data_IF_301713388241
#
_entry.id   IF_301713388241
#
_cell.length_a   1.000
_cell.length_b   1.000
_cell.length_c   1.000
_cell.angle_alpha   90.00
_cell.angle_beta   90.00
_cell.angle_gamma   90.00
#
_symmetry.space_group_name_H-M   'P 1'
#
loop_
_entity.id
_entity.type
_entity.pdbx_description
1 polymer ?
#
# COMPACT_ATOMS: atom_id res chain seq x y z
N UNK A 1 -1.33 29.19 6.47
CA UNK A 1 -0.51 28.87 7.92
C UNK A 1 -1.47 28.71 9.45
N UNK A 2 -1.76 27.96 9.64
CA UNK A 2 -2.61 27.79 11.14
C UNK A 2 -2.34 25.84 11.15
N UNK A 3 -1.14 25.70 12.04
CA UNK A 3 -1.21 24.22 12.49
C UNK A 3 -1.65 23.74 13.92
N UNK A 4 -2.84 23.07 13.42
CA UNK A 4 -3.68 22.85 14.97
C UNK A 4 -4.86 21.35 14.07
N UNK A 5 -4.11 20.41 14.87
CA UNK A 5 -3.98 19.08 14.79
C UNK A 5 -3.83 18.00 15.39
N UNK A 6 -3.72 18.16 16.94
CA UNK A 6 -3.24 17.16 17.55
C UNK A 6 -4.23 18.05 19.40
N UNK A 7 -5.38 17.52 18.87
CA UNK A 7 -6.04 17.55 20.26
C UNK A 7 -7.92 17.19 20.00
N UNK A 8 -7.83 15.78 19.67
CA UNK A 8 -9.35 15.08 20.46
C UNK A 8 -9.45 14.07 19.55
N UNK A 9 -9.20 12.74 20.12
CA UNK A 9 -9.60 11.50 19.78
C UNK A 9 -9.29 10.54 21.45
N UNK A 10 -9.90 10.37 22.20
CA UNK A 10 -9.44 9.26 23.81
C UNK A 10 -9.34 8.09 23.03
N UNK A 11 -8.27 7.58 22.24
CA UNK A 11 -7.19 6.21 22.67
C UNK A 11 -6.98 5.36 23.40
N UNK A 12 -7.62 4.61 24.39
CA UNK A 12 -7.09 3.91 25.34
C UNK A 12 -6.72 2.76 24.29
N UNK A 13 -6.06 2.57 23.66
CA UNK A 13 -5.52 1.53 22.98
C UNK A 13 -3.74 1.22 23.31
N UNK A 14 -3.65 0.15 24.28
CA UNK A 14 -2.30 -0.12 24.49
C UNK A 14 -1.70 -0.82 23.27
N UNK A 15 -1.01 -0.02 22.74
CA UNK A 15 -0.41 -0.22 21.33
C UNK A 15 1.09 -0.27 21.48
N UNK A 16 1.59 -1.77 22.00
CA UNK A 16 3.39 -1.72 21.58
C UNK A 16 2.97 -1.75 19.91
N UNK A 17 3.78 -0.33 19.79
CA UNK A 17 4.45 0.41 18.61
C UNK A 17 5.73 -0.11 18.84
N UNK A 18 6.47 -1.09 17.66
CA UNK A 18 7.47 -0.60 17.53
C UNK A 18 7.75 0.20 16.93
N UNK A 19 8.53 1.24 18.37
CA UNK A 19 9.56 2.16 17.39
C UNK A 19 10.54 1.59 16.71
N UNK A 20 10.67 1.85 15.67
CA UNK A 20 11.71 1.28 14.64
C UNK A 20 12.55 2.62 14.85
N UNK A 21 13.72 1.85 15.76
CA UNK A 21 14.96 2.91 15.86
C UNK A 21 15.06 3.30 14.39
N UNK A 22 15.39 4.32 14.17
CA UNK A 22 16.13 4.61 13.12
C UNK A 22 17.45 4.54 13.13
N UNK A 23 18.12 3.52 13.50
CA UNK A 23 19.62 3.43 13.51
C UNK A 23 19.89 3.90 11.95
N UNK A 24 20.71 4.66 11.10
CA UNK A 24 20.83 5.88 10.98
C UNK A 24 21.24 4.81 9.56
N UNK A 25 19.96 4.96 8.38
CA UNK A 25 20.08 4.19 7.30
C UNK A 25 20.87 5.44 6.63
N UNK A 26 21.34 4.94 5.77
CA UNK A 26 21.96 5.83 4.10
C UNK A 26 21.05 6.15 3.78
N UNK A 27 20.37 7.60 3.47
CA UNK A 27 19.09 8.14 2.87
C UNK A 27 19.45 7.65 1.23
N UNK A 28 20.33 7.32 0.43
CA UNK A 28 20.62 7.24 -0.47
C UNK A 28 20.27 5.51 -0.91
N UNK A 29 19.71 5.16 -0.48
CA UNK A 29 19.27 3.26 -1.18
C UNK A 29 18.28 3.59 -1.31
N UNK A 30 17.21 3.46 -2.69
CA UNK A 30 15.96 3.57 -2.51
C UNK A 30 15.64 2.26 -1.88
N UNK A 31 14.06 2.15 -0.84
CA UNK A 31 13.69 0.75 -0.21
C UNK A 31 12.50 0.84 -0.46
N UNK A 32 12.08 -0.26 -0.83
CA UNK A 32 10.69 -0.86 -0.77
C UNK A 32 10.10 -0.23 0.71
N UNK A 33 9.22 0.04 0.57
CA UNK A 33 8.20 0.13 1.53
C UNK A 33 7.03 -0.94 1.47
N UNK A 34 6.82 -2.03 2.28
CA UNK A 34 5.76 -2.84 2.07
C UNK A 34 4.63 -3.19 2.63
N UNK A 35 3.04 -3.02 2.66
CA UNK A 35 2.32 -3.18 3.29
C UNK A 35 1.62 -4.30 2.98
N UNK A 36 1.58 -5.83 3.93
CA UNK A 36 1.06 -6.88 3.42
C UNK A 36 -0.43 -6.93 4.19
N UNK A 37 -0.93 -7.91 3.19
CA UNK A 37 -2.47 -8.16 3.32
C UNK A 37 -3.23 -9.19 4.39
N UNK A 38 -3.63 -9.69 4.81
CA UNK A 38 -4.58 -10.87 5.34
C UNK A 38 -4.37 -11.53 4.22
N UNK A 39 -4.03 -13.01 4.22
CA UNK A 39 -3.63 -14.07 3.44
C UNK A 39 -4.92 -15.04 3.24
N UNK A 40 -6.26 -14.62 4.07
CA UNK A 40 -7.18 -15.29 3.90
C UNK A 40 -8.48 -14.46 3.52
N UNK A 41 -8.63 -13.79 3.05
CA UNK A 41 -9.49 -12.86 2.77
C UNK A 41 -9.78 -12.57 1.59
N UNK A 42 -9.19 -12.37 0.71
CA UNK A 42 -9.52 -12.34 -0.96
C UNK A 42 -11.09 -13.38 -0.91
N UNK A 43 -12.28 -13.26 -1.43
CA UNK A 43 -13.05 -14.21 -1.21
C UNK A 43 -13.79 -14.17 -2.49
N UNK A 44 -13.75 -15.49 -2.91
CA UNK A 44 -14.59 -15.78 -4.19
C UNK A 44 -15.92 -17.01 -3.74
N UNK A 45 -16.79 -16.66 -5.05
CA UNK A 45 -18.15 -16.99 -5.52
C UNK A 45 -18.34 -18.96 -4.99
N UNK A 46 -17.09 -19.32 -4.39
CA UNK A 46 -17.51 -20.46 -3.78
C UNK A 46 -17.27 -20.52 -2.24
N UNK A 47 -16.88 -19.36 -1.59
CA UNK A 47 -16.59 -18.91 -0.63
C UNK A 47 -14.98 -19.89 0.08
N UNK A 48 -14.29 -19.83 -0.91
CA UNK A 48 -13.02 -19.96 -1.03
C UNK A 48 -12.29 -18.17 -0.91
N UNK A 49 -11.20 -19.16 0.36
CA UNK A 49 -10.30 -17.44 0.62
C UNK A 49 -8.67 -18.00 0.45
N UNK A 50 -8.05 -16.76 0.70
CA UNK A 50 -6.44 -17.12 0.55
C UNK A 50 -6.21 -17.41 -1.27
N UNK A 51 -4.81 -18.56 -0.99
CA UNK A 51 -4.45 -19.23 -1.77
C UNK A 51 -5.66 -19.60 -3.32
N UNK A 52 -6.76 -20.48 -2.31
CA UNK A 52 -7.75 -21.33 -3.16
C UNK A 52 -8.89 -19.96 -3.94
N UNK A 53 -8.32 -18.18 -3.89
CA UNK A 53 -9.41 -17.87 -3.83
C UNK A 53 -8.19 -17.09 -5.74
N UNK A 54 -8.84 -16.66 -6.22
CA UNK A 54 -8.74 -15.85 -7.41
C UNK A 54 -8.04 -14.52 -6.95
N UNK A 55 -9.04 -14.17 -6.02
CA UNK A 55 -8.92 -12.42 -5.64
C UNK A 55 -8.07 -11.84 -4.49
N UNK A 56 -7.41 -13.18 -4.12
CA UNK A 56 -6.79 -12.87 -3.00
C UNK A 56 -5.23 -11.48 -3.42
N UNK A 57 -5.42 -11.00 -2.30
CA UNK A 57 -4.10 -9.48 -2.43
C UNK A 57 -3.59 -10.36 -0.96
N UNK A 58 -2.19 -9.85 -1.42
CA UNK A 58 -1.04 -10.48 -0.57
C UNK A 58 -0.23 -9.14 -0.14
N UNK A 59 -0.38 -8.15 -0.93
CA UNK A 59 0.74 -7.18 -0.51
C UNK A 59 0.78 -5.79 -1.36
N UNK A 60 1.01 -5.21 -1.34
CA UNK A 60 1.74 -3.76 -2.10
C UNK A 60 2.95 -3.22 -1.42
N UNK A 61 3.23 -2.62 -2.59
CA UNK A 61 4.82 -2.44 -2.18
C UNK A 61 5.26 -0.58 -3.31
N UNK A 62 5.79 -0.01 -2.56
CA UNK A 62 6.26 1.22 -2.82
C UNK A 62 7.74 1.42 -2.85
N UNK A 63 8.11 2.21 -4.03
CA UNK A 63 9.75 2.82 -3.83
C UNK A 63 9.78 4.08 -4.52
N UNK A 64 10.62 5.05 -4.07
CA UNK A 64 11.02 6.05 -4.67
C UNK A 64 12.35 6.36 -5.10
N UNK A 65 12.99 6.33 -6.15
CA UNK A 65 13.87 6.24 -7.24
C UNK A 65 14.24 7.04 -8.06
N UNK A 66 15.29 7.50 -8.46
CA UNK A 66 15.83 8.54 -9.50
C UNK A 66 14.24 9.69 -10.09
N UNK A 67 13.61 10.23 -9.16
CA UNK A 67 12.45 11.22 -9.98
C UNK A 67 11.12 9.86 -10.37
N UNK A 68 11.33 8.89 -9.83
CA UNK A 68 10.16 7.85 -10.21
C UNK A 68 9.53 7.48 -9.13
N UNK A 69 8.09 7.06 -9.01
CA UNK A 69 7.51 6.35 -8.23
C UNK A 69 7.66 4.93 -8.79
N UNK A 70 7.62 3.58 -8.07
CA UNK A 70 7.80 2.46 -8.33
C UNK A 70 6.50 1.78 -7.20
N UNK A 71 5.18 1.25 -8.15
CA UNK A 71 4.63 0.26 -7.11
C UNK A 71 5.07 -1.26 -7.53
N UNK A 72 4.42 -1.67 -6.72
CA UNK A 72 4.14 -3.22 -7.46
C UNK A 72 3.56 -4.17 -6.32
N UNK A 73 3.01 -4.98 -6.51
CA UNK A 73 1.70 -5.81 -6.01
C UNK A 73 1.75 -7.14 -6.43
N UNK A 74 1.21 -8.09 -5.30
CA UNK A 74 1.49 -9.44 -5.64
C UNK A 74 -0.48 -10.17 -5.18
N UNK A 75 -0.79 -10.33 -5.60
CA UNK A 75 -1.89 -11.16 -5.46
C UNK A 75 -2.01 -12.81 -6.69
N UNK A 76 -3.37 -13.31 -6.41
CA UNK A 76 -4.12 -14.16 -7.32
C UNK A 76 -4.72 -13.93 -8.72
N UNK A 77 -4.62 -12.25 -8.89
CA UNK A 77 -6.19 -11.48 -9.59
C UNK A 77 -4.91 -11.46 -10.98
N UNK A 78 -5.26 -11.86 -12.14
CA UNK A 78 -4.86 -11.35 -13.27
C UNK A 78 -4.94 -10.29 -13.53
N UNK A 79 -3.73 -8.96 -14.34
CA UNK A 79 -4.35 -7.77 -14.90
C UNK A 79 -5.44 -7.89 -15.96
N UNK A 80 -5.85 -9.60 -16.56
CA UNK A 80 -6.90 -9.17 -17.53
C UNK A 80 -8.09 -9.80 -16.68
N UNK A 81 -8.19 -9.80 -15.49
CA UNK A 81 -9.20 -10.23 -14.67
C UNK A 81 -9.98 -11.67 -14.27
N UNK A 82 -10.48 -11.61 -13.72
CA UNK A 82 -11.27 -13.37 -13.28
C UNK A 82 -12.63 -13.44 -14.02
N UNK A 83 -13.03 -14.53 -14.96
CA UNK A 83 -13.83 -14.52 -15.32
C UNK A 83 -15.28 -15.04 -14.62
N UNK A 84 -16.33 -13.90 -14.25
CA UNK A 84 -17.61 -14.36 -13.52
C UNK A 84 -18.55 -13.94 -14.22
N UNK A 85 -19.25 -15.26 -13.81
CA UNK A 85 -20.67 -14.70 -15.20
C UNK A 85 -21.72 -14.16 -14.21
N UNK A 86 -21.26 -13.53 -12.97
CA UNK A 86 -22.22 -12.52 -12.76
C UNK A 86 -21.42 -11.51 -12.37
N UNK A 87 -20.14 -11.08 -13.16
CA UNK A 87 -20.08 -9.55 -13.74
C UNK A 87 -20.57 -8.96 -14.98
N UNK A 88 -21.33 -7.80 -15.00
CA UNK A 88 -21.76 -7.55 -15.95
C UNK A 88 -21.39 -7.26 -17.85
N UNK A 89 -20.01 -7.48 -17.53
CA UNK A 89 -19.19 -7.86 -18.89
C UNK A 89 -18.49 -8.96 -19.07
N UNK A 90 -18.78 -9.99 -17.92
CA UNK A 90 -18.24 -11.22 -17.54
C UNK A 90 -16.93 -11.51 -17.16
N UNK A 91 -16.64 -10.11 -16.48
CA UNK A 91 -14.80 -10.03 -16.13
C UNK A 91 -15.51 -9.43 -14.54
N UNK A 92 -14.42 -9.94 -13.68
CA UNK A 92 -14.70 -9.18 -12.58
C UNK A 92 -12.73 -8.77 -12.29
N UNK A 93 -12.36 -7.40 -12.27
CA UNK A 93 -10.82 -6.98 -12.61
C UNK A 93 -10.57 -6.36 -11.62
N UNK A 94 -9.24 -5.69 -11.43
CA UNK A 94 -8.71 -4.59 -10.38
C UNK A 94 -9.70 -3.50 -10.76
N UNK A 95 -9.83 -2.33 -9.66
CA UNK A 95 -10.12 -1.47 -9.30
C UNK A 95 -9.12 -0.23 -9.49
N UNK A 96 -9.47 0.98 -9.58
CA UNK A 96 -8.24 1.73 -10.05
C UNK A 96 -7.38 2.28 -8.67
N UNK A 97 -6.02 2.20 -8.39
CA UNK A 97 -4.94 2.33 -7.42
C UNK A 97 -5.43 3.98 -6.94
N UNK A 98 -5.69 4.16 -5.82
CA UNK A 98 -6.20 5.64 -5.51
C UNK A 98 -5.07 6.07 -4.39
N UNK A 99 -4.52 7.36 -4.27
CA UNK A 99 -3.89 7.94 -3.28
C UNK A 99 -4.79 9.43 -2.75
N UNK A 100 -4.51 9.14 -1.69
CA UNK A 100 -5.32 10.38 -0.25
C UNK A 100 -4.69 11.24 0.42
N UNK A 101 -3.69 12.94 -0.26
CA UNK A 101 -3.11 13.55 0.07
C UNK A 101 -3.64 14.66 1.18
N UNK A 102 -5.09 14.38 1.32
CA UNK A 102 -5.95 15.17 2.61
C UNK A 102 -5.84 14.98 3.64
N UNK A 103 -5.64 14.09 4.03
CA UNK A 103 -5.76 13.90 6.03
C UNK A 103 -7.48 13.80 6.11
N UNK A 104 -8.10 13.82 5.01
CA UNK A 104 -9.33 13.47 5.25
C UNK A 104 -9.78 12.03 5.12
N UNK A 105 -10.98 11.71 5.46
CA UNK A 105 -11.51 10.53 4.85
C UNK A 105 -12.22 10.81 3.57
N UNK A 106 -12.46 8.78 2.63
CA UNK A 106 -12.31 9.13 1.50
C UNK A 106 -13.60 9.69 0.77
N UNK A 107 -14.79 10.30 1.56
CA UNK A 107 -15.95 10.57 0.61
C UNK A 107 -15.73 12.29 1.12
N UNK A 108 -14.91 12.93 1.89
CA UNK A 108 -14.51 14.11 2.58
C UNK A 108 -13.57 14.38 0.89
N UNK A 109 -12.66 13.46 0.77
CA UNK A 109 -11.88 13.57 -0.78
C UNK A 109 -11.88 13.65 -1.69
N UNK A 110 -13.46 13.52 -2.02
CA UNK A 110 -13.81 13.33 -3.46
C UNK A 110 -13.46 14.35 -3.79
N UNK A 111 -13.42 14.16 -5.31
CA UNK A 111 -12.62 15.24 -6.52
C UNK A 111 -11.48 16.29 -6.03
N UNK A 112 -10.21 15.45 -4.77
CA UNK A 112 -9.36 15.74 -4.51
C UNK A 112 -8.25 14.54 -4.36
N UNK A 113 -8.68 13.51 -4.68
CA UNK A 113 -7.68 12.13 -5.20
C UNK A 113 -7.04 12.11 -6.17
N UNK A 114 -5.79 11.39 -5.94
CA UNK A 114 -5.36 10.64 -7.24
C UNK A 114 -5.66 9.66 -7.05
N UNK A 115 -5.26 8.85 -9.05
CA UNK A 115 -5.57 7.42 -9.01
C UNK A 115 -4.98 7.02 -10.00
N UNK A 116 -4.36 5.82 -10.37
CA UNK A 116 -3.84 5.46 -11.27
C UNK A 116 -4.81 4.05 -11.82
N UNK A 117 -4.79 4.11 -13.60
CA UNK A 117 -5.50 3.57 -14.27
C UNK A 117 -4.83 2.35 -14.55
N UNK A 118 -4.77 1.24 -14.67
CA UNK A 118 -3.84 0.41 -15.15
C UNK A 118 -4.29 -0.91 -15.73
N UNK A 119 -5.17 -1.23 -15.44
CA UNK A 119 -5.71 -2.52 -15.34
C UNK A 119 -6.28 -2.85 -17.00
N UNK A 120 -6.62 -4.10 -17.74
CA UNK A 120 -6.68 -4.05 -19.32
C UNK A 120 -8.40 -3.81 -19.17
N UNK A 121 -8.82 -4.46 -18.24
CA UNK A 121 -10.16 -4.63 -18.13
C UNK A 121 -11.09 -4.27 -17.23
N UNK A 122 -11.39 -2.93 -16.77
CA UNK A 122 -11.40 -2.13 -15.84
C UNK A 122 -12.87 -1.96 -16.14
N UNK A 123 -13.79 -1.18 -14.73
CA UNK A 123 -15.26 -0.64 -15.18
C UNK A 123 -14.87 0.34 -14.47
N UNK A 124 -13.72 0.91 -14.76
CA UNK A 124 -12.88 2.72 -14.50
C UNK A 124 -13.53 3.72 -16.00
N UNK A 125 -14.02 4.98 -14.75
CA UNK A 125 -14.88 5.72 -15.72
C UNK A 125 -13.81 6.40 -16.79
N UNK A 126 -12.96 6.62 -17.17
CA UNK A 126 -12.01 6.80 -17.89
C UNK A 126 -10.89 5.61 -18.71
N UNK A 127 -10.64 5.61 -19.94
CA UNK A 127 -10.58 4.97 -21.12
C UNK A 127 -8.68 4.69 -21.02
N UNK A 128 -7.85 5.56 -20.57
CA UNK A 128 -6.43 5.44 -20.79
C UNK A 128 -5.70 4.94 -19.48
N UNK A 129 -4.67 4.55 -19.64
CA UNK A 129 -3.74 4.21 -18.54
C UNK A 129 -2.99 4.98 -17.81
N UNK A 130 -3.00 5.94 -16.74
CA UNK A 130 -2.12 6.97 -16.36
C UNK A 130 -2.35 7.04 -14.94
N UNK A 131 -1.57 8.69 -14.93
CA UNK A 131 -1.97 8.83 -13.61
C UNK A 131 -3.16 10.23 -13.40
N UNK A 132 -4.19 9.93 -12.34
CA UNK A 132 -5.23 10.86 -12.83
C UNK A 132 -5.49 11.59 -11.40
N UNK A 133 -5.72 13.19 -11.63
CA UNK A 133 -5.56 13.89 -10.10
C UNK A 133 -7.32 14.61 -10.29
N UNK A 134 -7.63 15.27 -8.93
CA UNK A 134 -9.45 15.53 -9.24
C UNK A 134 -9.91 14.71 -9.06
N UNK A 135 -9.77 13.30 -8.92
CA UNK A 135 -10.27 12.45 -8.95
C UNK A 135 -12.26 12.41 -8.30
N UNK A 136 -12.36 11.78 -8.55
CA UNK A 136 -14.01 11.30 -7.71
C UNK A 136 -14.16 10.05 -8.20
N UNK A 137 -14.73 9.02 -7.01
CA UNK A 137 -14.38 7.63 -6.71
C UNK A 137 -15.94 7.40 -7.00
N UNK A 138 -15.70 5.99 -7.58
CA UNK A 138 -17.44 5.33 -7.81
C UNK A 138 -17.15 3.82 -7.34
N UNK A 139 -18.40 2.86 -6.82
CA UNK A 139 -18.42 1.36 -6.58
C UNK A 139 -19.17 1.13 -7.52
N UNK A 140 -18.28 -0.07 -7.92
CA UNK A 140 -18.54 -1.12 -9.45
C UNK A 140 -19.15 -2.12 -8.85
N UNK A 141 -18.81 -2.58 -7.81
CA UNK A 141 -19.22 -3.87 -7.18
C UNK A 141 -20.67 -4.34 -7.39
N UNK A 142 -21.76 -3.26 -7.26
CA UNK A 142 -23.19 -3.72 -7.72
C UNK A 142 -23.70 -3.79 -9.30
N UNK A 143 -22.27 -3.49 -10.42
CA UNK A 143 -22.72 -3.97 -11.41
C UNK A 143 -21.97 -5.42 -11.65
N UNK A 144 -21.06 -6.09 -10.71
CA UNK A 144 -20.15 -6.92 -10.93
C UNK A 144 -20.72 -8.55 -9.52
N UNK A 145 -21.79 -8.22 -8.37
CA UNK A 145 -22.43 -9.09 -8.25
C UNK A 145 -21.52 -9.23 -6.61
N UNK A 146 -21.00 -8.12 -5.80
CA UNK A 146 -19.73 -7.98 -5.21
C UNK A 146 -20.43 -7.64 -4.11
N UNK A 147 -19.49 -7.15 -2.86
CA UNK A 147 -20.24 -6.84 -1.56
C UNK A 147 -20.49 -5.82 -1.92
N UNK A 148 -21.72 -5.34 -0.85
CA UNK A 148 -22.42 -4.29 -0.76
C UNK A 148 -21.44 -3.14 -0.38
N UNK A 149 -20.56 -3.34 0.77
CA UNK A 149 -19.72 -2.71 1.92
C UNK A 149 -18.44 -3.50 2.59
N UNK A 150 -17.73 -2.70 3.27
CA UNK A 150 -16.53 -3.40 3.52
C UNK A 150 -17.29 -4.50 5.24
N UNK A 151 -18.39 -4.05 5.81
CA UNK A 151 -18.66 -4.57 6.73
C UNK A 151 -19.08 -6.28 6.38
N UNK A 152 -19.67 -6.36 5.51
CA UNK A 152 -20.23 -7.81 4.87
C UNK A 152 -19.41 -8.20 3.94
N UNK A 153 -18.46 -7.74 3.94
CA UNK A 153 -17.39 -8.32 3.07
C UNK A 153 -17.17 -8.82 4.58
N UNK A 154 -16.51 -8.34 5.57
CA UNK A 154 -15.46 -8.49 6.67
C UNK A 154 -16.88 -9.60 7.38
N UNK A 155 -17.94 -9.87 7.79
CA UNK A 155 -18.45 -10.60 8.03
C UNK A 155 -18.92 -11.69 6.92
N UNK A 156 -18.86 -11.64 6.23
CA UNK A 156 -18.75 -13.18 5.47
C UNK A 156 -17.59 -13.50 5.80
N UNK A 157 -16.33 -13.26 5.30
CA UNK A 157 -15.21 -13.64 5.48
C UNK A 157 -14.54 -14.53 7.15
N UNK A 158 -14.86 -12.99 7.69
CA UNK A 158 -14.53 -13.62 9.45
C UNK A 158 -15.75 -14.74 9.32
N UNK A 159 -16.63 -15.36 9.29
CA UNK A 159 -17.64 -16.66 8.88
C UNK A 159 -17.27 -17.48 8.63
N UNK A 160 -15.84 -17.60 7.92
CA UNK A 160 -15.42 -19.08 7.25
C UNK A 160 -14.75 -19.94 8.20
N UNK A 161 -14.80 -20.73 8.18
CA UNK A 161 -14.46 -22.02 8.84
C UNK A 161 -12.65 -21.50 8.90
N UNK A 162 -12.20 -21.09 8.25
CA UNK A 162 -10.73 -21.23 7.64
C UNK A 162 -10.53 -19.55 8.74
N UNK A 163 -11.12 -18.80 8.72
CA UNK A 163 -10.60 -17.76 9.68
C UNK A 163 -11.28 -17.64 11.29
N UNK A 164 -12.34 -18.74 11.16
CA UNK A 164 -12.63 -18.92 13.11
C UNK A 164 -11.81 -20.35 13.50
N UNK A 165 -10.80 -20.56 12.51
CA UNK A 165 -9.85 -21.21 12.99
C UNK A 165 -8.19 -20.94 12.94
N UNK A 166 -8.54 -19.49 13.23
CA UNK A 166 -7.06 -19.04 13.65
C UNK A 166 -6.15 -18.32 11.98
N UNK A 167 -7.06 -18.21 10.77
CA UNK A 167 -7.13 -17.22 9.55
C UNK A 167 -7.02 -16.13 10.24
N UNK A 168 -6.09 -14.99 9.12
CA UNK A 168 -6.17 -13.74 9.96
C UNK A 168 -7.62 -13.01 9.88
N UNK A 169 -8.53 -13.40 8.73
CA UNK A 169 -9.84 -13.04 8.29
C UNK A 169 -9.30 -11.35 7.37
N UNK A 170 -10.95 -10.74 7.57
CA UNK A 170 -10.98 -9.97 6.84
C UNK A 170 -9.84 -8.22 7.09
N UNK A 171 -9.20 -7.89 6.36
CA UNK A 171 -8.32 -7.10 6.70
C UNK A 171 -8.21 -5.79 5.45
N UNK A 172 -7.31 -4.97 5.54
CA UNK A 172 -6.95 -4.21 4.87
C UNK A 172 -5.79 -3.81 4.57
N UNK A 173 -4.30 -4.55 4.59
CA UNK A 173 -3.39 -4.00 5.20
C UNK A 173 -2.92 -3.41 6.61
N UNK A 174 -2.53 -1.94 5.88
CA UNK A 174 -2.17 -1.53 7.04
C UNK A 174 -3.29 -0.34 7.84
N UNK A 175 -4.32 -0.85 6.63
CA UNK A 175 -6.06 -0.11 7.69
C UNK A 175 -6.83 -0.91 8.28
N UNK A 176 -7.67 -0.85 9.14
CA UNK A 176 -8.49 -2.37 9.36
C UNK A 176 -9.33 -1.99 8.57
N UNK A 177 -10.39 -3.03 8.30
CA UNK A 177 -11.94 -2.65 7.25
C UNK A 177 -12.87 -1.71 7.91
N UNK A 178 -13.09 -1.43 9.37
CA UNK A 178 -13.98 -0.35 9.61
C UNK A 178 -13.04 0.74 10.08
N UNK A 179 -12.03 1.36 9.26
CA UNK A 179 -10.91 2.60 9.95
C UNK A 179 -12.15 3.68 8.88
N UNK A 180 -11.91 4.51 9.55
CA UNK A 180 -12.24 5.83 9.69
C UNK A 180 -12.23 6.97 8.23
N UNK A 181 -11.32 6.39 7.78
CA UNK A 181 -10.27 6.34 6.23
C UNK A 181 -11.91 6.42 5.27
N UNK A 182 -12.42 4.79 5.53
CA UNK A 182 -13.60 4.22 4.56
C UNK A 182 -14.46 4.76 4.68
N UNK A 183 -15.40 6.01 5.41
CA UNK A 183 -16.79 6.36 5.59
C UNK A 183 -17.56 5.64 5.20
N UNK A 184 -18.60 6.15 4.33
CA UNK A 184 -19.45 5.47 3.81
C UNK A 184 -19.54 3.98 3.19
N UNK A 185 -18.37 3.84 2.90
CA UNK A 185 -18.07 2.19 2.64
C UNK A 185 -18.37 1.46 3.50
N UNK A 186 -18.10 1.81 5.05
CA UNK A 186 -17.63 0.57 5.52
C UNK A 186 -19.29 -0.01 5.85
N UNK A 187 -20.37 0.82 6.16
CA UNK A 187 -21.51 0.33 6.33
C UNK A 187 -22.96 1.16 5.10
N UNK A 188 -22.63 1.36 4.13
CA UNK A 188 -23.84 2.19 2.97
C UNK A 188 -23.47 1.33 1.82
N UNK A 189 -24.38 0.81 1.24
CA UNK A 189 -24.65 -0.06 0.22
C UNK A 189 -24.00 0.86 -1.03
N UNK A 190 -22.92 -0.05 -1.26
CA UNK A 190 -22.43 0.20 -2.89
C UNK A 190 -21.69 1.51 -2.40
N UNK A 191 -21.01 2.46 -1.62
CA UNK A 191 -20.17 3.09 -1.33
C UNK A 191 -18.75 3.05 -1.37
N UNK A 192 -18.04 1.41 -1.43
CA UNK A 192 -17.01 1.59 -1.65
C UNK A 192 -16.49 1.84 -2.69
N UNK A 193 -15.26 2.95 -2.83
CA UNK A 193 -14.39 3.54 -4.22
C UNK A 193 -13.67 2.61 -4.25
N UNK A 194 -14.26 1.97 -5.41
CA UNK A 194 -13.46 0.61 -6.35
C UNK A 194 -12.53 1.54 -7.55
N UNK A 195 -13.51 2.06 -8.36
CA UNK A 195 -13.13 3.13 -9.82
C UNK A 195 -13.38 4.35 -9.95
N UNK A 196 -12.00 4.75 -10.41
CA UNK A 196 -12.40 6.14 -11.24
C UNK A 196 -13.95 6.33 -11.72
N UNK A 197 -14.49 7.68 -10.96
CA UNK A 197 -15.71 7.96 -11.74
C UNK A 197 -15.29 9.14 -12.59
N UNK A 198 -14.68 10.20 -12.28
CA UNK A 198 -14.25 11.10 -13.66
C UNK A 198 -12.36 11.49 -12.46
N UNK A 199 -11.68 12.30 -13.54
CA UNK A 199 -10.32 12.57 -13.32
C UNK A 199 -10.02 13.57 -14.71
N UNK A 200 -8.74 13.84 -14.15
CA UNK A 200 -7.74 14.29 -15.38
C UNK A 200 -6.84 13.76 -15.52
N UNK A 201 -6.51 13.46 -16.33
CA UNK A 201 -4.92 12.36 -16.94
C UNK A 201 -4.46 13.61 -16.82
N UNK A 202 -2.94 13.31 -15.86
CA UNK A 202 -2.08 14.22 -15.97
C UNK A 202 -0.54 13.41 -16.43
N UNK A 203 -0.53 12.64 -16.26
CA UNK A 203 0.89 11.62 -17.08
C UNK A 203 0.17 9.71 -17.25
N UNK A 204 1.49 9.35 -18.07
CA UNK A 204 1.16 7.91 -18.17
C UNK A 204 2.43 7.31 -17.28
N UNK A 205 2.12 6.12 -17.41
CA UNK A 205 2.73 4.73 -16.74
C UNK A 205 3.59 3.84 -17.76
N UNK A 206 4.44 3.27 -16.80
CA UNK A 206 5.04 2.53 -17.23
C UNK A 206 5.14 1.05 -16.85
N UNK A 207 4.39 0.18 -17.58
CA UNK A 207 3.98 -1.50 -16.81
C UNK A 207 5.45 -2.03 -16.46
N UNK A 208 5.55 -2.98 -15.59
CA UNK A 208 6.60 -3.92 -15.11
C UNK A 208 6.43 -4.94 -14.61
N UNK A 209 6.99 -5.96 -15.15
CA UNK A 209 6.46 -7.05 -15.25
C UNK A 209 7.36 -7.90 -13.69
N UNK A 210 7.25 -9.15 -13.13
CA UNK A 210 8.02 -9.57 -12.39
C UNK A 210 9.39 -9.34 -12.03
N UNK A 211 10.19 -9.62 -13.14
CA UNK A 211 11.36 -9.85 -13.39
C UNK A 211 12.05 -8.79 -13.11
N UNK A 212 11.34 -7.33 -13.67
CA UNK A 212 12.24 -6.14 -13.75
C UNK A 212 12.01 -5.78 -12.03
N UNK A 213 10.91 -5.68 -11.46
CA UNK A 213 10.83 -5.40 -10.19
C UNK A 213 11.42 -6.51 -9.00
N UNK A 214 11.62 -7.72 -9.47
CA UNK A 214 12.67 -8.46 -8.87
C UNK A 214 14.13 -7.81 -8.62
N UNK A 215 14.34 -7.46 -9.43
CA UNK A 215 15.51 -6.53 -10.02
C UNK A 215 15.83 -5.24 -9.43
N UNK A 216 14.98 -4.78 -8.70
CA UNK A 216 14.50 -3.56 -8.23
C UNK A 216 14.60 -3.90 -6.77
N UNK A 217 14.59 -4.89 -6.22
CA UNK A 217 14.82 -5.54 -4.88
C UNK A 217 13.74 -5.82 -4.36
N UNK A 218 12.41 -6.18 -5.04
CA UNK A 218 11.08 -6.07 -4.57
C UNK A 218 11.26 -7.44 -3.97
N UNK A 219 10.61 -8.02 -2.85
CA UNK A 219 10.70 -9.25 -2.35
C UNK A 219 9.15 -9.41 -1.62
N UNK A 220 8.00 -9.52 -1.91
CA UNK A 220 7.23 -10.07 -1.15
C UNK A 220 7.30 -11.76 -0.79
N UNK A 221 7.51 -12.51 -1.10
CA UNK A 221 7.89 -13.93 -0.94
C UNK A 221 8.64 -13.54 0.51
N UNK A 222 9.71 -12.64 0.99
CA UNK A 222 10.33 -12.25 1.66
C UNK A 222 8.96 -12.46 3.53
N UNK A 223 7.80 -11.62 3.38
CA UNK A 223 7.19 -11.49 3.89
C UNK A 223 5.85 -12.66 3.92
N UNK A 224 6.16 -13.94 3.01
CA UNK A 224 5.17 -14.89 2.98
C UNK A 224 4.00 -14.47 1.90
N UNK A 225 3.57 -13.71 1.11
CA UNK A 225 3.17 -12.96 0.19
C UNK A 225 3.57 -13.96 -0.99
N UNK A 226 2.65 -14.59 -1.61
CA UNK A 226 3.03 -15.86 -2.54
C UNK A 226 2.09 -15.73 -3.56
N UNK A 227 1.35 -14.96 -4.04
CA UNK A 227 0.56 -15.00 -4.89
C UNK A 227 0.62 -15.61 -6.54
N UNK A 228 0.15 -15.89 -7.30
CA UNK A 228 -0.12 -16.34 -8.39
C UNK A 228 0.88 -14.83 -9.63
N UNK A 229 0.67 -14.00 -9.19
CA UNK A 229 0.83 -12.38 -10.21
C UNK A 229 1.72 -11.98 -9.10
N UNK A 230 2.50 -11.40 -9.93
CA UNK A 230 3.40 -10.12 -9.29
C UNK A 230 3.52 -8.66 -10.55
N UNK A 231 3.12 -8.05 -10.50
CA UNK A 231 3.67 -6.70 -11.64
C UNK A 231 3.17 -5.84 -10.75
N UNK A 232 3.69 -4.51 -11.75
CA UNK A 232 3.45 -3.34 -10.61
C UNK A 232 3.88 -2.24 -12.32
N UNK A 233 4.00 -0.88 -11.72
CA UNK A 233 4.14 0.22 -12.96
C UNK A 233 4.72 1.31 -12.11
N UNK A 234 5.44 1.71 -12.81
CA UNK A 234 6.22 3.15 -12.67
C UNK A 234 5.67 4.57 -13.32
N UNK A 235 5.44 5.39 -13.00
CA UNK A 235 5.39 7.08 -13.29
C UNK A 235 6.28 8.42 -12.54
N UNK A 236 6.77 9.17 -13.14
CA UNK A 236 7.01 10.33 -12.82
C UNK A 236 6.75 10.97 -10.72
N UNK A 237 7.57 11.11 -10.18
CA UNK A 237 7.38 11.15 -8.81
C UNK A 237 6.77 12.61 -8.55
N UNK A 238 6.55 13.57 -9.76
CA UNK A 238 6.30 15.02 -10.20
C UNK A 238 4.34 15.06 -10.36
N UNK A 239 4.22 13.87 -10.93
CA UNK A 239 2.51 13.93 -11.02
C UNK A 239 1.61 13.72 -9.95
N UNK A 240 2.47 13.26 -8.45
CA UNK A 240 1.89 13.33 -7.23
C UNK A 240 2.21 14.74 -6.23
N UNK A 241 1.24 15.25 -5.22
CA UNK A 241 2.03 15.87 -4.23
C UNK A 241 2.90 14.73 -3.58
N UNK A 242 3.83 16.09 -2.79
CA UNK A 242 4.88 15.38 -1.90
C UNK A 242 3.86 15.32 0.17
N UNK A 243 4.57 14.70 0.71
CA UNK A 243 3.52 14.35 1.89
C UNK A 243 2.77 13.46 2.39
N UNK A 244 2.23 12.57 3.40
CA UNK A 244 1.46 11.54 3.74
C UNK A 244 0.47 11.97 3.00
N UNK A 245 0.36 10.09 2.61
CA UNK A 245 -1.01 9.60 2.01
C UNK A 245 -1.54 8.28 2.54
N UNK A 246 -2.92 7.95 1.95
CA UNK A 246 -3.35 6.77 2.42
C UNK A 246 -3.53 6.68 0.70
N UNK A 247 -3.23 5.07 0.14
CA UNK A 247 -3.49 4.80 -1.06
C UNK A 247 -4.03 3.43 -0.84
N UNK A 248 -5.10 3.02 -1.70
CA UNK A 248 -5.81 2.07 -1.50
C UNK A 248 -6.45 1.72 -2.62
N UNK A 249 -6.39 0.02 -3.11
CA UNK A 249 -6.89 -0.50 -4.15
C UNK A 249 -7.82 -2.02 -3.52
N UNK A 250 -9.20 -1.79 -4.83
CA UNK A 250 -9.87 -2.90 -4.36
C UNK A 250 -10.02 -3.88 -5.49
N UNK A 251 -10.44 -5.13 -5.46
CA UNK A 251 -10.70 -6.01 -6.51
C UNK A 251 -12.25 -4.97 -7.15
N UNK A 252 -12.45 -4.85 -8.09
CA UNK A 252 -14.23 -4.43 -8.41
C UNK A 252 -15.49 -4.98 -7.46
N UNK A 253 -15.56 -6.05 -7.62
CA UNK A 253 -16.63 -6.38 -6.33
C UNK A 253 -16.43 -6.74 -4.99
N UNK A 254 -15.29 -5.77 -4.55
CA UNK A 254 -14.77 -5.55 -3.13
C UNK A 254 -14.43 -7.26 -2.84
N UNK A 255 -14.13 -8.10 -3.44
CA UNK A 255 -13.99 -9.41 -3.17
C UNK A 255 -12.22 -9.05 -1.99
N UNK A 256 -11.48 -8.26 -2.17
CA UNK A 256 -10.55 -8.15 -1.63
C UNK A 256 -10.25 -6.97 -1.89
N UNK A 257 -9.16 -6.30 -0.97
CA UNK A 257 -8.84 -4.97 -0.96
C UNK A 257 -7.69 -4.75 -0.13
N UNK A 258 -6.70 -4.00 -0.69
CA UNK A 258 -5.76 -3.07 0.07
C UNK A 258 -5.56 -1.97 0.50
N UNK A 259 -4.89 -1.31 1.68
CA UNK A 259 -4.44 0.18 1.93
C UNK A 259 -2.95 0.00 2.43
N UNK A 260 -1.92 1.44 1.72
CA UNK A 260 -0.97 1.06 2.47
C UNK A 260 -1.21 2.73 2.97
N UNK A 261 -0.27 2.88 4.41
CA UNK A 261 0.14 4.52 4.64
C UNK A 261 1.39 4.48 4.26
N UNK A 262 2.04 5.84 3.42
CA UNK A 262 3.07 6.60 3.02
C UNK A 262 3.01 7.71 3.36
N UNK A 263 4.64 8.55 3.22
CA UNK A 263 5.02 9.65 3.33
C UNK A 263 5.84 9.30 1.85
N UNK A 264 5.05 10.57 0.93
CA UNK A 264 6.23 11.07 -0.22
C UNK A 264 7.31 12.02 0.24
N UNK A 265 8.40 12.06 0.08
CA UNK A 265 9.51 12.86 0.16
C UNK A 265 9.20 14.21 -0.54
N UNK A 266 9.34 15.16 0.37
CA UNK A 266 9.63 16.82 -1.11
C UNK A 266 10.72 16.78 -1.90
N UNK A 267 10.49 16.96 -3.35
CA UNK A 267 11.51 17.34 -4.02
C UNK A 267 12.62 18.42 -3.39
N UNK A 268 12.41 19.26 -2.40
CA UNK A 268 13.28 19.87 -2.05
C UNK A 268 14.18 19.63 -0.69
N UNK A 269 14.33 18.71 -0.63
CA UNK A 269 15.13 18.21 0.75
C UNK A 269 16.48 17.39 0.12
N UNK A 270 17.39 18.44 0.17
CA UNK A 270 18.59 17.68 -0.22
C UNK A 270 18.86 17.09 0.71
N UNK A 271 19.59 16.10 0.69
CA UNK A 271 19.87 14.82 1.65
C UNK A 271 20.75 15.42 2.59
N UNK A 272 20.44 15.52 4.22
CA UNK A 272 20.96 15.94 5.07
C UNK A 272 22.48 15.49 4.98
N UNK A 273 23.34 15.99 4.79
CA UNK A 273 25.20 15.76 5.16
C UNK A 273 24.62 14.62 6.21
N UNK A 274 24.70 13.29 6.35
CA UNK A 274 25.29 12.87 7.70
C UNK A 274 26.21 13.01 7.93
N UNK A 275 26.76 13.86 9.37
CA UNK A 275 27.96 13.77 9.92
C UNK A 275 29.01 12.72 9.60
N UNK A 276 29.61 12.46 8.74
CA UNK A 276 30.63 11.20 9.11
C UNK A 276 30.90 11.08 10.56
N UNK A 277 30.46 9.50 10.79
CA UNK A 277 31.07 9.49 12.07
C UNK A 277 32.73 9.11 12.01
N UNK A 278 32.37 10.09 13.34
CA UNK A 278 34.01 10.96 13.83
C UNK A 278 34.39 9.72 14.85
N UNK A 279 33.94 8.60 14.51
CA UNK A 279 34.34 7.46 15.53
C UNK A 279 35.36 6.74 15.17
N UNK A 280 35.71 6.71 13.92
CA UNK A 280 37.40 6.35 13.15
C UNK A 280 38.46 7.14 14.37
N UNK A 281 38.48 8.51 14.42
CA UNK A 281 39.78 8.86 15.22
C UNK A 281 39.80 9.09 16.84
N UNK A 282 38.23 8.54 17.52
CA UNK A 282 38.59 8.35 18.84
C UNK A 282 39.06 6.97 19.50
N UNK A 283 38.94 5.97 19.01
CA UNK A 283 39.52 4.84 18.78
C UNK A 283 41.19 4.84 18.54
N UNK A 284 41.40 5.90 17.86
CA UNK A 284 43.07 5.86 17.81
C UNK A 284 43.74 6.37 19.55
N UNK A 285 42.73 7.49 19.54
CA UNK A 285 43.34 7.83 21.04
C UNK A 285 43.30 6.88 22.20
N UNK A 286 42.13 6.41 22.27
CA UNK A 286 42.33 5.36 23.63
C UNK A 286 43.28 3.91 23.47
N UNK A 287 43.49 3.67 22.36
CA UNK A 287 44.42 2.27 22.36
C UNK A 287 45.92 3.04 22.56
N UNK A 288 46.11 4.16 22.19
CA UNK A 288 47.39 5.02 22.35
C UNK A 288 47.81 4.85 23.75
N UNK A 289 46.64 4.89 24.80
CA UNK A 289 47.18 5.20 25.86
C UNK A 289 47.34 3.84 26.96
N UNK A 290 47.09 2.80 25.89
CA UNK A 290 47.24 1.24 27.21
C UNK A 290 49.27 0.79 26.97
N UNK A 291 49.26 1.18 25.91
CA UNK A 291 50.86 1.16 25.29
C UNK A 291 52.48 1.46 26.01
N UNK A 292 51.81 2.59 27.12
CA UNK A 292 52.86 3.05 27.75
C UNK A 292 53.46 2.78 29.31
N UNK A 293 52.86 1.70 29.56
CA UNK A 293 52.65 1.23 30.80
C UNK A 293 53.38 0.16 31.54
N UNK A 294 54.59 -0.29 30.23
CA UNK A 294 55.12 -1.75 30.44
C UNK A 294 56.47 -1.78 30.45
N UNK A 295 57.39 -0.65 30.64
CA UNK A 295 58.77 -1.33 31.00
C UNK A 295 59.40 -0.09 31.89
N UNK A 296 59.56 -1.46 33.50
CA UNK A 296 61.35 -1.19 34.04
C UNK A 296 60.39 -1.62 35.53
N UNK A 297 61.17 -2.88 36.02
CA UNK A 297 61.20 -3.46 37.37
C UNK A 297 61.89 -4.63 37.31
N UNK A 298 62.80 -5.43 37.29
CA UNK A 298 64.66 -5.12 37.98
C UNK A 298 65.48 -6.37 38.00
N UNK A 299 66.80 -5.99 37.76
CA UNK A 299 67.46 -6.87 38.41
C UNK A 299 67.24 -8.12 38.86
#
# INVERSE_FOLDING_TARGET
>A
MNTNFLTKTSLITAGFTLASLSLGVNPSMAQWNYSMDSFTDGHNVQSRVGSQSEFEFYGMAMMEKDGQIYIGMNSNLSLDGANSGYAADGVISYGDLFFNFTGDGLDDAAGNLFAINFANRTNSGVSEAGVYRNVTGKNVAQQNSGFWDLNHHANTVNGLSVNRNGGDGANMADLASDDAYWQSGVTEDYKVVTSIASGERVGGINMLESTTLASLGLDFAGFGGVGSETFGFSFDKSLLPSGDFIAHIFAECVNDGMAMVGNLASADVDPESVPEPASILGLLAVGGLMLKGKRNRTA
#
